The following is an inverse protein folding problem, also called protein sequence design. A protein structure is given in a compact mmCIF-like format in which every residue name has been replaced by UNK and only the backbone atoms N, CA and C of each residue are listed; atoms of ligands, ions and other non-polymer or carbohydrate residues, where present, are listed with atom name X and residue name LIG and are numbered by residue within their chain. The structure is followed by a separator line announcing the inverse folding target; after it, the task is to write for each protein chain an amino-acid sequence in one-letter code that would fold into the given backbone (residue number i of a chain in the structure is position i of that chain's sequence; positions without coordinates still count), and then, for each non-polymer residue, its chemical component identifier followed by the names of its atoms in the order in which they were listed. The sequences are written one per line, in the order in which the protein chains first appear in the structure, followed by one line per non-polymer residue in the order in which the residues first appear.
data_IF_529439531100
#
_entry.id   IF_529439531100
#
_cell.length_a   1.000
_cell.length_b   1.000
_cell.length_c   1.000
_cell.angle_alpha   90.00
_cell.angle_beta   90.00
_cell.angle_gamma   90.00
#
_symmetry.space_group_name_H-M   'P 1'
#
loop_
_entity.id
_entity.type
_entity.pdbx_description
1 polymer ?
#
# COMPACT_ATOMS: atom_id res chain seq x y z
N UNK A 1 15.45 6.59 6.24
CA UNK A 1 14.27 7.73 6.39
C UNK A 1 12.93 7.03 6.46
N UNK A 2 12.20 7.25 7.67
CA UNK A 2 11.13 7.03 8.15
C UNK A 2 10.34 8.12 8.15
N UNK A 3 8.80 8.30 7.48
CA UNK A 3 7.64 8.92 7.38
C UNK A 3 6.19 8.36 7.33
N UNK A 4 5.54 9.13 7.53
CA UNK A 4 4.35 8.79 7.98
C UNK A 4 3.44 9.28 6.43
N UNK A 5 2.60 8.66 6.37
CA UNK A 5 2.17 9.04 4.93
C UNK A 5 0.16 8.48 5.49
N UNK A 6 -1.03 9.67 4.73
CA UNK A 6 -2.11 9.29 4.44
C UNK A 6 -2.61 8.54 3.28
N UNK A 7 -3.13 7.02 3.64
CA UNK A 7 -3.13 6.75 2.17
C UNK A 7 -4.71 5.72 2.49
N UNK A 8 -5.03 6.18 1.12
CA UNK A 8 -6.54 5.58 0.65
C UNK A 8 -6.22 4.53 -0.25
N UNK A 9 -7.18 3.34 0.71
CA UNK A 9 -7.34 2.31 -0.02
C UNK A 9 -8.40 1.38 -1.21
N UNK A 10 -8.44 1.33 -2.06
CA UNK A 10 -10.13 1.58 -2.52
C UNK A 10 -10.46 0.03 -2.18
N UNK A 11 -11.65 0.14 -2.67
CA UNK A 11 -12.81 -0.81 -2.28
C UNK A 11 -12.65 -2.21 -3.25
N UNK A 12 -11.34 -2.56 -4.27
CA UNK A 12 -11.09 -3.14 -4.81
C UNK A 12 -9.82 -3.05 -5.24
N UNK A 13 -9.23 -4.68 -5.45
CA UNK A 13 -8.27 -5.56 -5.98
C UNK A 13 -7.55 -5.41 -7.29
N UNK A 14 -6.69 -5.28 -7.24
CA UNK A 14 -6.54 -5.40 -8.97
C UNK A 14 -5.07 -6.61 -9.19
N UNK A 15 -5.28 -7.35 -9.90
CA UNK A 15 -4.43 -8.79 -10.25
C UNK A 15 -3.44 -8.46 -11.20
N UNK A 16 -2.11 -7.93 -10.66
CA UNK A 16 -0.67 -8.10 -11.80
C UNK A 16 -0.35 -9.32 -11.50
N UNK A 17 0.18 -9.55 -13.28
CA UNK A 17 0.96 -10.30 -13.54
C UNK A 17 1.92 -10.24 -13.21
N UNK A 18 2.67 -11.09 -12.74
CA UNK A 18 4.33 -11.45 -12.26
C UNK A 18 4.57 -11.58 -13.95
N UNK A 19 5.55 -11.23 -14.72
CA UNK A 19 6.13 -11.67 -16.08
C UNK A 19 6.91 -13.30 -16.14
N UNK A 20 7.01 -13.92 -15.15
CA UNK A 20 7.21 -15.06 -15.02
C UNK A 20 6.66 -16.30 -14.06
N UNK A 21 5.49 -15.84 -13.73
CA UNK A 21 4.76 -16.56 -12.83
C UNK A 21 3.44 -16.52 -13.44
N UNK A 22 2.43 -17.91 -13.65
CA UNK A 22 0.74 -17.61 -14.17
C UNK A 22 0.23 -17.59 -12.78
N UNK A 23 0.63 -16.89 -11.48
CA UNK A 23 0.26 -16.91 -9.97
C UNK A 23 -0.02 -15.46 -10.55
N UNK A 24 -1.47 -14.76 -10.29
CA UNK A 24 -1.85 -13.14 -10.42
C UNK A 24 -2.01 -13.12 -8.94
N UNK A 25 -0.93 -12.30 -8.27
CA UNK A 25 -1.17 -11.41 -7.21
C UNK A 25 -2.25 -10.74 -6.87
N UNK A 26 -2.78 -10.68 -6.03
CA UNK A 26 -3.67 -9.42 -6.00
C UNK A 26 -2.68 -8.38 -5.00
N UNK A 27 -2.97 -7.22 -5.49
CA UNK A 27 -2.43 -5.20 -5.26
C UNK A 27 -3.82 -5.00 -4.68
N UNK A 28 -3.61 -4.23 -3.70
CA UNK A 28 -4.36 -3.26 -2.76
C UNK A 28 -4.25 -2.04 -4.35
N UNK A 29 -5.15 -1.49 -4.40
CA UNK A 29 -4.67 -0.08 -5.14
C UNK A 29 -4.56 1.06 -3.91
N UNK A 30 -3.74 1.55 -3.89
CA UNK A 30 -3.18 2.46 -2.87
C UNK A 30 -3.19 4.44 -3.76
N UNK A 31 -3.95 4.88 -3.01
CA UNK A 31 -3.54 6.06 -3.48
C UNK A 31 -3.05 6.90 -2.37
N UNK A 32 -2.21 7.71 -2.43
CA UNK A 32 -1.62 8.21 -0.95
C UNK A 32 -2.12 9.64 -0.83
N UNK A 33 -2.18 10.65 -0.18
CA UNK A 33 -2.49 11.76 0.11
C UNK A 33 -1.96 12.71 0.27
N UNK A 34 -1.00 13.15 -0.39
CA UNK A 34 -0.25 14.22 -0.68
C UNK A 34 -0.89 15.87 -0.63
N UNK A 35 0.19 16.64 0.18
CA UNK A 35 -0.57 17.93 -0.48
C UNK A 35 0.13 18.61 -1.89
N UNK A 36 0.19 17.63 -3.10
CA UNK A 36 0.12 17.80 -4.30
C UNK A 36 -0.78 17.17 -5.47
N UNK A 37 -1.49 18.02 -5.97
CA UNK A 37 -2.86 17.31 -6.23
C UNK A 37 -2.45 16.00 -7.89
N UNK A 38 -1.23 15.75 -7.40
CA UNK A 38 -0.55 14.68 -9.00
C UNK A 38 -0.50 14.06 -8.08
N UNK A 39 -1.28 12.92 -7.11
CA UNK A 39 -1.22 12.24 -6.50
C UNK A 39 -1.61 10.82 -7.13
N UNK A 40 -0.40 10.00 -8.04
CA UNK A 40 -0.55 9.18 -8.48
C UNK A 40 -1.05 7.77 -7.82
N UNK A 41 -2.19 7.18 -8.21
CA UNK A 41 -1.98 5.68 -7.56
C UNK A 41 -1.20 4.73 -7.56
N UNK A 42 -0.98 3.69 -6.87
CA UNK A 42 -0.36 2.54 -7.24
C UNK A 42 -0.44 1.34 -6.68
N UNK A 43 0.20 0.21 -6.94
CA UNK A 43 0.03 -1.09 -6.31
C UNK A 43 0.83 -2.10 -5.31
N UNK A 44 -0.09 -2.32 -3.98
CA UNK A 44 0.88 -2.49 -3.24
C UNK A 44 0.32 -4.48 -3.19
N UNK A 45 1.20 -5.19 -2.91
CA UNK A 45 1.02 -6.51 -2.95
C UNK A 45 -0.13 -7.02 -1.00
N UNK A 46 -1.34 -7.41 -1.44
CA UNK A 46 -1.99 -7.72 -0.59
C UNK A 46 -1.00 -8.58 0.57
N UNK A 47 -0.96 -7.84 1.84
CA UNK A 47 -0.10 -8.54 2.82
C UNK A 47 1.16 -7.69 3.40
N UNK A 48 1.14 -6.87 2.37
CA UNK A 48 2.83 -5.96 2.31
C UNK A 48 2.35 -5.03 3.68
N UNK A 49 1.53 -4.36 3.73
CA UNK A 49 0.89 -3.70 4.80
C UNK A 49 1.54 -4.23 6.53
N UNK A 50 2.58 -4.22 7.30
CA UNK A 50 2.46 -4.92 8.31
C UNK A 50 1.04 -4.09 9.32
N UNK A 51 0.41 -5.19 9.51
CA UNK A 51 -0.71 -5.25 10.81
C UNK A 51 -2.04 -4.75 9.79
N UNK A 52 -1.95 -4.78 8.67
CA UNK A 52 -3.44 -4.25 8.29
C UNK A 52 -3.96 -5.50 7.46
N UNK A 53 -5.12 -5.57 7.56
CA UNK A 53 -5.95 -7.00 6.55
C UNK A 53 -7.14 -6.42 6.26
N UNK A 54 -6.64 -6.18 4.99
CA UNK A 54 -7.66 -6.30 3.70
C UNK A 54 -9.04 -6.77 3.51
N UNK A 55 -10.00 -6.14 3.84
CA UNK A 55 -11.15 -7.08 3.81
C UNK A 55 -11.85 -6.58 2.09
N UNK A 56 -12.28 -7.47 1.24
CA UNK A 56 -13.32 -6.43 -0.57
C UNK A 56 -14.24 -5.87 0.03
N UNK A 57 -14.78 -4.82 -0.59
CA UNK A 57 -15.95 -3.93 -0.74
C UNK A 57 -15.59 -3.06 0.60
N UNK A 58 -14.92 -2.88 0.85
CA UNK A 58 -14.27 -1.96 2.32
C UNK A 58 -13.51 -0.53 1.60
N UNK A 59 -13.24 0.44 1.43
CA UNK A 59 -12.58 1.42 1.10
C UNK A 59 -11.85 1.84 2.46
N UNK A 60 -10.66 2.15 2.75
CA UNK A 60 -10.03 2.60 4.24
C UNK A 60 -9.33 3.36 3.51
N UNK A 61 -8.96 4.71 4.92
CA UNK A 61 -7.97 5.30 4.92
C UNK A 61 -7.36 5.13 6.57
N UNK A 62 -5.85 4.74 5.72
CA UNK A 62 -4.94 4.23 6.72
C UNK A 62 -4.04 5.54 6.93
N UNK A 63 -3.07 5.74 8.05
CA UNK A 63 -1.87 5.81 8.47
C UNK A 63 -0.50 5.22 8.55
N UNK A 64 -0.10 4.85 7.06
CA UNK A 64 0.75 4.56 7.43
C UNK A 64 2.40 5.03 7.17
N UNK A 65 3.37 3.98 8.40
CA UNK A 65 4.57 4.62 8.18
C UNK A 65 5.41 4.04 7.50
N UNK A 66 6.10 4.81 6.08
CA UNK A 66 7.10 4.17 5.34
C UNK A 66 8.32 4.06 5.88
N UNK A 67 8.79 3.18 5.64
CA UNK A 67 10.15 3.25 6.15
C UNK A 67 11.44 2.75 5.19
N UNK A 68 12.19 4.13 4.34
CA UNK A 68 13.15 3.65 3.71
C UNK A 68 14.58 3.03 4.15
N UNK A 69 14.92 2.21 3.71
CA UNK A 69 16.68 1.48 4.23
C UNK A 69 17.33 2.31 3.63
N UNK A 70 18.41 3.33 4.21
CA UNK A 70 19.25 4.21 4.40
C UNK A 70 20.57 3.48 3.06
N UNK A 71 20.74 2.39 3.63
CA UNK A 71 22.01 1.58 2.74
C UNK A 71 21.40 -0.26 2.59
N UNK A 72 20.41 -0.32 1.64
CA UNK A 72 20.22 -1.62 1.20
C UNK A 72 21.72 -2.20 0.40
N UNK A 73 22.06 -3.50 1.00
CA UNK A 73 23.22 -4.10 0.31
C UNK A 73 22.65 -4.76 -1.31
N UNK A 74 22.71 -4.00 -1.83
CA UNK A 74 22.70 -3.97 -3.73
C UNK A 74 21.52 -4.34 -4.36
N UNK A 75 20.26 -4.97 -3.73
CA UNK A 75 19.26 -5.34 -4.49
C UNK A 75 18.01 -5.83 -3.81
N UNK A 76 17.58 -4.91 -2.39
CA UNK A 76 16.35 -4.82 -2.09
C UNK A 76 15.90 -3.02 -1.29
N UNK A 77 16.04 -2.60 -2.31
CA UNK A 77 15.18 -0.86 -2.16
C UNK A 77 14.05 -1.12 -1.77
N UNK A 78 13.27 -1.66 -1.69
CA UNK A 78 11.91 -1.74 -1.80
C UNK A 78 11.20 -0.85 0.01
N UNK A 79 10.66 -0.09 -0.04
CA UNK A 79 10.02 0.49 1.46
C UNK A 79 9.72 -0.36 1.95
N UNK A 80 9.42 -0.71 3.69
CA UNK A 80 8.59 -1.39 4.21
C UNK A 80 6.89 -0.15 4.86
N UNK A 81 6.07 -0.79 4.38
CA UNK A 81 4.69 -0.11 5.31
C UNK A 81 4.44 -1.27 6.12
N UNK A 82 4.41 0.04 7.42
CA UNK A 82 3.17 -0.62 8.63
C UNK A 82 2.30 0.33 9.09
N UNK A 83 0.72 -0.19 9.26
CA UNK A 83 -0.13 0.61 9.50
C UNK A 83 0.20 0.83 10.82
N UNK A 84 -0.24 2.42 11.13
CA UNK A 84 -0.08 3.18 12.46
C UNK A 84 -1.62 3.36 12.78
N UNK A 85 -2.48 3.56 11.99
CA UNK A 85 -3.61 3.49 12.25
C UNK A 85 -4.08 3.43 11.26
N UNK A 86 -6.01 2.89 11.38
CA UNK A 86 -7.04 3.34 10.25
C UNK A 86 -7.79 4.66 10.59
N UNK A 87 -8.05 5.27 9.76
CA UNK A 87 -8.42 6.62 9.82
C UNK A 87 -10.08 6.57 9.81
N UNK A 88 -10.25 6.09 8.61
CA UNK A 88 -11.75 5.62 8.44
C UNK A 88 -11.54 4.20 7.50
N UNK A 89 -13.16 3.29 7.19
CA UNK A 89 -13.10 2.59 6.95
C UNK A 89 -14.26 2.44 6.95
N UNK A 90 -15.09 2.47 5.63
CA UNK A 90 -16.16 2.71 4.64
C UNK A 90 -16.96 1.60 3.97
N UNK A 91 -17.89 1.07 4.14
CA UNK A 91 -18.66 -0.69 3.06
C UNK A 91 -19.18 0.71 1.89
N UNK A 92 -18.83 0.16 1.03
CA UNK A 92 -19.43 0.73 -0.44
C UNK A 92 -20.09 -0.84 -1.02
#
# INVERSE_FOLDING_TARGET
MVRDEVWTISHRTEMYNASFSPEKRECLVVTPETHSSDSSPFHVLRGAIAGFDYEPGYRYRLLVTVTYLANPPQDDGNPTYALKRIISKEKV
#
